data_IF_462033406882
#
_entry.id   IF_462033406882
#
_cell.length_a   1.000
_cell.length_b   1.000
_cell.length_c   1.000
_cell.angle_alpha   90.00
_cell.angle_beta   90.00
_cell.angle_gamma   90.00
#
_symmetry.space_group_name_H-M   'P 1'
#
loop_
_entity.id
_entity.type
_entity.pdbx_description
1 polymer ?
#
# COMPACT_ATOMS: atom_id res chain seq x y z
N UNK A 1 8.37 -4.04 -18.48
CA UNK A 1 7.33 -3.00 -17.55
C UNK A 1 5.95 -3.50 -17.67
N UNK A 2 5.35 -3.53 -16.31
CA UNK A 2 3.75 -4.70 -16.58
C UNK A 2 3.22 -3.85 -15.87
N UNK A 3 2.24 -3.66 -16.64
CA UNK A 3 1.14 -2.64 -16.48
C UNK A 3 0.02 -2.82 -15.39
N UNK A 4 -0.24 -4.18 -14.72
CA UNK A 4 -0.63 -4.89 -13.62
C UNK A 4 -0.23 -3.77 -12.29
N UNK A 5 -1.46 -3.64 -11.60
CA UNK A 5 -1.16 -3.13 -10.45
C UNK A 5 -1.19 -5.12 -9.45
N UNK A 6 0.25 -4.88 -8.35
CA UNK A 6 0.38 -5.49 -7.65
C UNK A 6 -0.44 -5.50 -6.25
N UNK A 7 -1.07 -5.96 -5.14
CA UNK A 7 -1.55 -6.02 -3.89
C UNK A 7 -1.15 -7.40 -3.32
N UNK A 8 0.28 -7.18 -2.18
CA UNK A 8 0.30 -8.64 -1.88
C UNK A 8 -0.38 -8.65 -1.02
N UNK A 9 -0.12 -9.72 -0.58
CA UNK A 9 -0.53 -10.79 0.61
C UNK A 9 -1.18 -9.93 2.06
N UNK A 10 -2.21 -9.94 2.87
CA UNK A 10 -2.38 -8.70 3.77
C UNK A 10 -2.09 -7.30 3.78
N UNK A 11 -2.33 -6.88 2.80
CA UNK A 11 -2.51 -5.32 2.16
C UNK A 11 -4.03 -4.87 2.56
N UNK A 12 -3.82 -3.94 3.15
CA UNK A 12 -5.50 -3.09 3.36
C UNK A 12 -5.51 -1.54 2.42
N UNK A 13 -6.76 -1.99 1.80
CA UNK A 13 -7.02 -0.80 0.50
C UNK A 13 -8.10 -0.22 0.91
N UNK A 14 -7.81 0.99 1.56
CA UNK A 14 -8.79 1.89 2.10
C UNK A 14 -10.21 1.96 1.14
N UNK A 15 -11.11 2.55 1.24
CA UNK A 15 -12.30 2.71 0.57
C UNK A 15 -12.19 3.86 -0.36
N UNK A 16 -12.55 3.62 -1.52
CA UNK A 16 -12.51 5.12 -2.84
C UNK A 16 -10.92 5.10 -3.02
N UNK A 17 -9.64 4.55 -2.72
CA UNK A 17 -8.34 4.24 -2.77
C UNK A 17 -8.46 3.96 -4.42
N UNK A 18 -7.08 4.96 -5.43
CA UNK A 18 -7.19 4.55 -7.04
C UNK A 18 -5.35 4.21 -6.80
N UNK A 19 -5.34 2.90 -6.84
CA UNK A 19 -3.44 2.05 -7.82
C UNK A 19 -3.53 2.44 -8.88
N UNK A 20 -2.43 3.54 -9.02
CA UNK A 20 -2.07 3.41 -10.63
C UNK A 20 -1.31 2.40 -11.67
N UNK A 21 -1.55 1.75 -12.48
CA UNK A 21 -0.86 0.95 -13.10
C UNK A 21 0.62 0.60 -13.23
N UNK A 22 1.27 -0.29 -13.13
CA UNK A 22 2.79 -0.99 -12.75
C UNK A 22 2.64 -0.28 -11.07
N UNK A 23 1.89 -0.07 -10.38
CA UNK A 23 2.36 0.15 -8.80
C UNK A 23 2.13 -1.07 -8.06
N UNK A 24 3.19 -1.34 -7.22
CA UNK A 24 3.31 -2.46 -5.99
C UNK A 24 2.82 -2.27 -5.00
N UNK A 25 1.82 -2.52 -4.22
CA UNK A 25 1.47 -2.37 -2.65
C UNK A 25 2.07 -3.63 -1.60
N UNK A 26 3.02 -3.44 -1.13
CA UNK A 26 3.52 -4.09 -0.33
C UNK A 26 2.72 -4.99 0.89
N UNK A 27 3.31 -6.18 1.21
CA UNK A 27 2.63 -6.99 1.89
C UNK A 27 2.22 -6.32 3.66
N UNK A 28 1.05 -6.75 3.99
CA UNK A 28 0.90 -5.74 5.29
C UNK A 28 0.97 -4.32 4.87
N UNK A 29 1.29 -3.65 3.93
CA UNK A 29 0.61 -2.56 3.49
C UNK A 29 -0.52 -1.69 3.75
N UNK A 30 -0.73 -0.66 4.11
CA UNK A 30 -1.89 0.15 4.56
C UNK A 30 -2.24 1.24 3.85
N UNK A 31 -3.06 0.95 2.74
CA UNK A 31 -3.42 2.66 1.57
C UNK A 31 -4.61 3.09 2.29
N UNK A 32 -4.15 4.76 2.71
CA UNK A 32 -5.79 5.42 3.15
C UNK A 32 -6.77 5.49 2.10
N UNK A 33 -8.21 5.82 2.86
CA UNK A 33 -9.45 5.90 1.75
C UNK A 33 -8.96 7.29 0.98
N UNK A 34 -9.46 6.95 -0.01
CA UNK A 34 -9.67 8.12 -0.95
C UNK A 34 -8.28 8.45 -1.79
N UNK A 35 -6.87 7.74 -1.50
CA UNK A 35 -5.76 7.88 -1.83
C UNK A 35 -5.39 7.99 -3.36
N UNK A 36 -4.41 8.22 -3.53
CA UNK A 36 -4.11 8.37 -4.94
C UNK A 36 -2.95 7.78 -4.67
N UNK A 37 -2.28 6.12 -5.32
CA UNK A 37 -1.03 5.92 -5.45
C UNK A 37 -0.77 5.63 -6.69
N UNK A 38 0.70 6.68 -6.57
CA UNK A 38 1.26 6.91 -7.71
C UNK A 38 2.91 5.88 -8.03
N UNK A 39 3.53 5.73 -6.41
CA UNK A 39 4.78 4.85 -6.68
C UNK A 39 4.21 3.96 -5.54
N UNK A 40 4.81 2.74 -5.52
CA UNK A 40 5.14 1.52 -4.99
C UNK A 40 5.03 2.00 -3.36
N UNK A 41 4.08 1.32 -2.35
CA UNK A 41 4.29 1.27 -0.97
C UNK A 41 5.17 0.14 -0.89
N UNK A 42 5.63 0.27 0.50
CA UNK A 42 6.43 -0.87 0.45
C UNK A 42 5.90 -1.43 2.05
N UNK A 43 6.59 -2.94 1.97
CA UNK A 43 5.76 -3.92 2.96
C UNK A 43 5.70 -2.92 4.52
N UNK A 44 4.49 -2.77 5.13
CA UNK A 44 4.83 -2.71 6.51
C UNK A 44 4.17 -1.36 6.67
N UNK A 45 4.05 -0.19 5.35
CA UNK A 45 4.02 1.18 5.49
C UNK A 45 2.67 1.57 5.11
N UNK A 46 2.29 2.38 6.00
CA UNK A 46 1.16 3.36 5.69
C UNK A 46 0.82 4.54 5.02
N UNK A 47 0.49 4.35 3.30
CA UNK A 47 0.61 5.33 2.85
C UNK A 47 -1.05 5.91 2.70
N UNK A 48 -0.94 7.40 2.47
CA UNK A 48 -2.19 8.01 2.39
C UNK A 48 -2.01 9.45 1.29
N UNK A 49 -3.01 10.41 1.38
CA UNK A 49 -3.05 11.34 0.11
C UNK A 49 -3.47 10.93 -1.25
N UNK A 50 -3.36 12.44 -1.66
CA UNK A 50 -2.94 12.35 -3.26
C UNK A 50 -2.45 13.33 -4.18
N UNK A 51 -1.13 13.30 -4.36
CA UNK A 51 -0.48 11.93 -4.55
C UNK A 51 -0.12 11.11 -2.68
N UNK A 52 -0.85 9.83 -2.75
CA UNK A 52 -0.19 8.77 -1.58
C UNK A 52 1.40 8.97 -1.15
N UNK A 53 1.45 9.11 -0.40
CA UNK A 53 2.51 9.33 0.71
C UNK A 53 3.03 8.72 2.05
N UNK A 54 3.80 8.11 2.21
CA UNK A 54 4.34 6.72 3.05
C UNK A 54 4.24 8.06 4.35
N UNK A 55 3.39 7.69 5.32
CA UNK A 55 3.44 8.61 6.66
C UNK A 55 3.73 7.83 8.27
N UNK A 56 3.82 6.42 8.05
CA UNK A 56 4.17 5.70 8.78
C UNK A 56 4.68 4.26 8.38
N UNK A 57 5.74 3.77 9.12
CA UNK A 57 6.32 2.20 9.04
C UNK A 57 5.84 1.52 9.92
N UNK A 58 5.07 0.77 9.88
CA UNK A 58 4.04 -0.48 10.65
C UNK A 58 5.51 -1.38 11.90
N UNK A 59 5.42 -2.14 12.67
CA UNK A 59 6.50 -2.69 13.57
C UNK A 59 6.08 -4.33 12.84
N UNK A 60 7.02 -4.89 12.60
CA UNK A 60 6.88 -6.31 11.75
C UNK A 60 6.64 -7.26 13.10
N UNK A 61 7.29 -6.93 14.11
CA UNK A 61 7.17 -8.07 14.83
C UNK A 61 5.62 -8.20 15.51
N UNK A 62 5.10 -7.34 15.80
CA UNK A 62 3.22 -7.35 15.57
C UNK A 62 2.01 -7.88 15.33
N UNK A 63 3.27 -8.52 13.97
CA UNK A 63 2.20 -9.70 12.58
C UNK A 63 2.48 -10.59 12.89
N UNK A 64 1.47 -11.58 12.95
CA UNK A 64 2.19 -13.29 13.53
C UNK A 64 1.87 -13.73 11.53
N UNK A 65 3.29 -14.51 11.78
CA UNK A 65 3.10 -14.62 9.42
C UNK A 65 3.03 -16.26 10.02
N UNK A 66 1.76 -17.02 9.81
CA UNK A 66 1.65 -18.17 9.54
C UNK A 66 2.28 -19.30 8.91
#
# INVERSE_FOLDING_TARGET
MYLLAYIREYAWVGAGATILPGVCIGRHAIVGAGSVVTKDVPDYAVAVGNPAKVIKMLDKEKFQED
#
